data_IF_342255220670
#
_entry.id   IF_342255220670
#
_cell.length_a   1.000
_cell.length_b   1.000
_cell.length_c   1.000
_cell.angle_alpha   90.00
_cell.angle_beta   90.00
_cell.angle_gamma   90.00
#
_symmetry.space_group_name_H-M   'P 1'
#
loop_
_entity.id
_entity.type
_entity.pdbx_description
1 polymer ?
#
# COMPACT_ATOMS: atom_id res chain seq x y z
N UNK A 1 10.16 -18.58 13.41
CA UNK A 1 8.75 -18.73 12.49
C UNK A 1 9.19 -17.73 11.06
N UNK A 2 9.80 -18.27 10.15
CA UNK A 2 9.53 -17.34 8.65
C UNK A 2 8.73 -17.11 8.37
N UNK A 3 7.53 -15.69 7.88
CA UNK A 3 6.63 -16.15 7.02
C UNK A 3 6.78 -15.95 5.69
N UNK A 4 5.22 -16.52 5.41
CA UNK A 4 5.46 -17.27 4.16
C UNK A 4 5.52 -16.39 2.86
N UNK A 5 6.08 -16.18 1.93
CA UNK A 5 6.34 -15.41 0.79
C UNK A 5 4.74 -14.93 0.22
N UNK A 6 4.76 -14.14 -0.37
CA UNK A 6 3.33 -13.35 -0.91
C UNK A 6 4.04 -12.23 -1.40
N UNK A 7 3.57 -12.14 -2.75
CA UNK A 7 3.85 -10.46 -3.74
C UNK A 7 2.39 -9.57 -2.98
N UNK A 8 3.17 -7.95 -3.95
CA UNK A 8 2.43 -7.51 -3.36
C UNK A 8 0.81 -7.02 -3.79
N UNK A 9 0.62 -7.65 -5.09
CA UNK A 9 -0.85 -7.64 -5.62
C UNK A 9 -1.65 -8.39 -4.90
N UNK A 10 -1.47 -9.83 -4.59
CA UNK A 10 -1.54 -10.57 -3.45
C UNK A 10 -2.26 -10.53 -2.66
N UNK A 11 -1.29 -9.41 -2.24
CA UNK A 11 -1.68 -9.58 -0.61
C UNK A 11 -2.63 -7.64 -0.72
N UNK A 12 -2.51 -7.34 -1.93
CA UNK A 12 -3.37 -6.29 -1.86
C UNK A 12 -4.83 -7.19 -1.91
N UNK A 13 -5.04 -8.14 -2.31
CA UNK A 13 -6.40 -8.50 -3.31
C UNK A 13 -7.03 -9.73 -2.28
N UNK A 14 -6.19 -10.13 -1.33
CA UNK A 14 -6.73 -10.61 -0.32
C UNK A 14 -7.10 -9.91 1.24
N UNK A 15 -6.25 -8.46 0.93
CA UNK A 15 -7.00 -7.29 1.79
C UNK A 15 -8.19 -6.90 1.64
N UNK A 16 -8.24 -6.69 0.11
CA UNK A 16 -10.05 -5.92 -0.05
C UNK A 16 -10.41 -7.00 0.48
N UNK A 17 -10.94 -8.44 -0.04
CA UNK A 17 -11.97 -9.51 -0.07
C UNK A 17 -11.80 -9.38 1.41
N UNK A 18 -10.65 -9.34 2.79
CA UNK A 18 -11.34 -9.56 4.00
C UNK A 18 -12.39 -8.08 4.33
N UNK A 19 -11.87 -7.00 3.45
CA UNK A 19 -12.66 -5.73 3.54
C UNK A 19 -14.12 -5.70 3.25
N UNK A 20 -14.24 -6.04 2.29
CA UNK A 20 -15.65 -6.19 1.17
C UNK A 20 -16.54 -6.23 2.31
N UNK A 21 -16.98 -7.50 2.94
CA UNK A 21 -18.16 -7.45 3.73
C UNK A 21 -18.01 -6.44 4.64
N UNK A 22 -17.21 -5.67 5.13
CA UNK A 22 -17.24 -4.77 6.53
C UNK A 22 -17.69 -3.38 6.05
N UNK A 23 -16.83 -2.85 4.67
CA UNK A 23 -17.18 -1.59 4.44
C UNK A 23 -18.16 -1.48 3.06
N UNK A 24 -18.71 0.00 3.50
CA UNK A 24 -19.26 0.69 1.86
C UNK A 24 -18.04 0.52 0.95
N UNK A 25 -18.93 0.17 -0.60
CA UNK A 25 -18.03 0.26 -1.67
C UNK A 25 -17.13 1.39 -1.86
N UNK A 26 -17.49 2.49 -1.56
CA UNK A 26 -16.71 3.91 -1.66
C UNK A 26 -15.54 3.47 -1.03
N UNK A 27 -15.33 3.25 0.37
CA UNK A 27 -14.22 2.93 1.24
C UNK A 27 -13.51 1.69 0.73
N UNK A 28 -14.34 0.86 0.17
CA UNK A 28 -13.11 -0.26 -0.59
C UNK A 28 -12.43 0.22 -1.73
N UNK A 29 -13.36 0.93 -2.74
CA UNK A 29 -12.60 2.14 -3.72
C UNK A 29 -11.17 2.59 -3.28
N UNK A 30 -11.64 3.61 -2.13
CA UNK A 30 -10.14 4.39 -1.45
C UNK A 30 -9.33 3.99 -0.84
N UNK A 31 -9.37 2.46 -0.26
CA UNK A 31 -8.56 1.40 0.00
C UNK A 31 -7.95 0.90 -0.64
N UNK A 32 -8.35 0.76 -2.00
CA UNK A 32 -7.68 -0.47 -3.45
C UNK A 32 -6.72 1.06 -4.12
N UNK A 33 -7.36 2.31 -4.16
CA UNK A 33 -6.72 3.26 -4.65
C UNK A 33 -5.07 3.69 -4.02
N UNK A 34 -5.21 3.74 -2.14
CA UNK A 34 -4.56 3.71 -1.28
C UNK A 34 -3.46 3.01 -1.06
N UNK A 35 -3.65 2.06 -1.58
CA UNK A 35 -2.42 0.46 -1.53
C UNK A 35 -1.65 0.15 -2.65
N UNK A 36 -2.73 0.62 -3.79
CA UNK A 36 -2.48 0.19 -5.14
C UNK A 36 -0.83 1.16 -5.59
N UNK A 37 -1.41 2.42 -4.84
CA UNK A 37 0.18 3.26 -4.94
C UNK A 37 1.54 2.31 -4.49
N UNK A 38 1.18 1.72 -3.20
CA UNK A 38 2.02 0.76 -2.89
C UNK A 38 2.51 -0.67 -3.32
N UNK A 39 1.59 -0.77 -3.85
CA UNK A 39 1.88 -2.40 -5.03
C UNK A 39 2.51 -1.74 -5.78
N UNK A 40 2.22 -0.59 -6.72
CA UNK A 40 2.74 0.15 -7.99
C UNK A 40 4.50 0.27 -7.92
N UNK A 41 4.60 0.74 -6.18
CA UNK A 41 6.02 1.37 -6.28
C UNK A 41 7.00 -0.16 -5.89
N UNK A 42 5.96 -0.69 -5.70
CA UNK A 42 7.03 -2.47 -5.06
C UNK A 42 7.17 -2.98 -6.79
N UNK A 43 6.61 -2.86 -7.41
CA UNK A 43 7.14 -2.97 -8.89
C UNK A 43 8.27 -2.32 -9.73
N UNK A 44 7.98 -1.04 -9.36
CA UNK A 44 8.87 -0.20 -10.50
C UNK A 44 10.21 -0.51 -9.21
N UNK A 45 10.53 -1.12 -7.61
CA UNK A 45 11.61 -1.30 -6.85
C UNK A 45 11.75 -2.39 -6.89
N UNK A 46 11.16 -3.65 -8.09
CA UNK A 46 11.29 -4.76 -8.32
C UNK A 46 11.29 -5.66 -7.00
N UNK A 47 10.22 -5.12 -5.88
CA UNK A 47 9.72 -5.92 -4.91
C UNK A 47 8.67 -6.95 -5.07
N UNK A 48 8.82 -8.19 -5.33
CA UNK A 48 8.14 -9.15 -5.60
C UNK A 48 7.59 -10.00 -4.37
N UNK A 49 8.20 -9.95 -3.04
CA UNK A 49 8.17 -10.54 -1.99
C UNK A 49 8.16 -9.71 -1.18
N UNK A 50 6.71 -9.67 -0.15
CA UNK A 50 6.80 -8.51 0.99
C UNK A 50 7.41 -9.00 2.03
N UNK A 51 8.22 -9.55 1.92
CA UNK A 51 9.01 -10.56 2.98
C UNK A 51 10.68 -9.40 2.55
N UNK A 52 10.64 -8.85 1.88
CA UNK A 52 11.81 -8.37 1.35
C UNK A 52 11.78 -6.89 1.84
N UNK A 53 10.33 -6.49 2.72
CA UNK A 53 10.19 -5.34 3.10
C UNK A 53 10.48 -4.99 4.81
N UNK A 54 11.74 -3.97 4.30
CA UNK A 54 12.36 -3.39 5.79
C UNK A 54 11.52 -2.06 5.92
N UNK A 55 11.90 -1.28 7.40
CA UNK A 55 11.88 -0.40 7.24
C UNK A 55 12.74 0.59 6.92
N UNK A 56 13.58 0.63 6.35
CA UNK A 56 14.45 1.34 4.96
C UNK A 56 13.48 1.52 3.75
N UNK A 57 13.38 0.42 3.23
CA UNK A 57 12.35 0.47 2.16
C UNK A 57 10.66 0.76 2.38
N UNK A 58 10.15 0.87 3.67
CA UNK A 58 9.40 1.71 4.09
C UNK A 58 9.73 3.37 4.59
N UNK A 59 10.85 3.62 4.41
CA UNK A 59 10.88 5.18 4.31
C UNK A 59 11.22 5.59 2.91
N UNK A 60 11.75 4.69 1.87
CA UNK A 60 11.84 5.32 0.42
C UNK A 60 10.40 5.27 0.19
N UNK A 61 9.93 4.41 0.32
CA UNK A 61 8.04 4.31 -0.16
C UNK A 61 7.41 5.73 0.34
N UNK A 62 7.54 5.78 2.12
CA UNK A 62 7.30 7.48 2.12
C UNK A 62 7.82 8.56 1.88
N UNK A 63 8.81 8.58 0.76
CA UNK A 63 9.93 9.66 0.40
C UNK A 63 8.88 10.00 -0.92
N UNK A 64 9.02 8.91 -1.86
CA UNK A 64 8.57 8.23 -3.24
C UNK A 64 6.93 9.08 -3.05
N UNK A 65 6.02 9.32 -2.21
CA UNK A 65 4.89 9.54 -1.71
C UNK A 65 4.82 10.91 -1.35
N UNK A 66 5.57 11.24 -1.17
CA UNK A 66 5.92 13.01 -0.88
C UNK A 66 6.11 13.77 -2.18
N UNK A 67 6.90 13.10 -2.73
CA UNK A 67 7.51 13.76 -4.14
C UNK A 67 6.43 13.85 -5.49
N UNK A 68 6.19 12.59 -5.56
CA UNK A 68 5.00 12.40 -6.43
C UNK A 68 3.42 13.23 -6.37
N UNK A 69 3.53 14.21 -5.40
CA UNK A 69 2.45 15.31 -5.34
C UNK A 69 1.02 14.50 -4.69
N UNK A 70 0.80 13.44 -4.35
CA UNK A 70 -0.47 12.89 -3.58
C UNK A 70 -0.44 12.89 -2.10
N UNK A 71 0.73 13.52 -1.44
CA UNK A 71 0.17 13.47 -0.19
C UNK A 71 -0.11 15.29 -0.30
N UNK A 72 -1.34 15.75 -0.42
CA UNK A 72 -1.37 17.16 0.24
C UNK A 72 -1.11 16.75 1.63
N UNK A 73 -0.18 17.88 2.37
CA UNK A 73 -0.65 18.21 3.85
C UNK A 73 -1.87 17.67 4.37
N UNK A 74 -1.54 17.27 5.46
CA UNK A 74 -3.07 17.20 6.14
C UNK A 74 -3.91 18.44 6.38
N UNK A 75 -4.84 18.88 5.91
CA UNK A 75 -5.82 20.36 6.68
C UNK A 75 -5.46 20.06 7.67
N UNK A 76 -4.83 20.68 8.25
CA UNK A 76 -4.96 21.45 9.63
C UNK A 76 -6.32 22.01 9.76
N UNK A 77 -7.32 21.12 10.59
CA UNK A 77 -8.87 21.82 11.23
C UNK A 77 -8.48 22.36 12.27
N UNK A 78 -7.91 23.57 12.00
CA UNK A 78 -7.98 24.81 12.95
C UNK A 78 -9.76 24.48 13.81
#
# INVERSE_FOLDING_TARGET
MEPEPIDPQTALDLYLADREPEVAESTLYAHRFRIGHFVRWCGEQDIQNLNELTGRRLHEYHICRRDDGDLAPPSKKS
#
